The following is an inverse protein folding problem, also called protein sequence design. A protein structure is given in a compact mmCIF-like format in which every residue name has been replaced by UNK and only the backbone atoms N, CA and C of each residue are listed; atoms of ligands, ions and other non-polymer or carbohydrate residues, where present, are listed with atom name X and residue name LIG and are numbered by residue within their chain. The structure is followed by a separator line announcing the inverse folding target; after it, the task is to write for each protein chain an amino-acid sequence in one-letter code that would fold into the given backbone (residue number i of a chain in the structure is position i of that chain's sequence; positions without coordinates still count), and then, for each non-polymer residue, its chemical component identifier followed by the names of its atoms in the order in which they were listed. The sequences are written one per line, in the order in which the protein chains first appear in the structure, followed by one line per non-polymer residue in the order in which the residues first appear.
data_IF_868966709453
#
_entry.id   IF_868966709453
#
_cell.length_a   1.000
_cell.length_b   1.000
_cell.length_c   1.000
_cell.angle_alpha   90.00
_cell.angle_beta   90.00
_cell.angle_gamma   90.00
#
_symmetry.space_group_name_H-M   'P 1'
#
loop_
_entity.id
_entity.type
_entity.pdbx_description
1 polymer ?
#
# COMPACT_ATOMS: atom_id res chain seq x y z
N UNK A 1 -7.96 5.29 -4.79
CA UNK A 1 -9.29 6.10 -4.07
C UNK A 1 -9.31 4.41 -3.21
N UNK A 2 -8.78 3.46 -3.70
CA UNK A 2 -9.23 2.26 -2.47
C UNK A 2 -8.09 2.42 -1.32
N UNK A 3 -6.92 2.48 -1.70
CA UNK A 3 -5.82 2.66 -0.51
C UNK A 3 -6.08 3.41 0.84
N UNK A 4 -6.71 4.37 0.29
CA UNK A 4 -6.82 5.61 1.24
C UNK A 4 -7.82 4.96 2.75
N UNK A 5 -8.81 3.91 1.71
CA UNK A 5 -10.50 4.51 2.77
C UNK A 5 -9.79 2.92 3.26
N UNK A 6 -8.72 1.74 2.63
CA UNK A 6 -7.99 0.27 3.26
C UNK A 6 -7.29 0.97 4.49
N UNK A 7 -6.36 2.08 4.17
CA UNK A 7 -5.67 2.53 5.61
C UNK A 7 -6.28 2.91 6.48
N UNK A 8 -7.25 3.28 6.06
CA UNK A 8 -8.17 3.60 7.34
C UNK A 8 -8.65 2.64 7.95
N UNK A 9 -9.08 1.57 7.41
CA UNK A 9 -10.49 0.33 8.16
C UNK A 9 -9.04 -0.41 8.37
N UNK A 10 -7.86 -0.42 7.90
CA UNK A 10 -6.99 -1.76 8.65
C UNK A 10 -6.40 -0.94 9.98
N UNK A 11 -5.79 0.45 9.96
CA UNK A 11 -5.15 0.88 10.69
C UNK A 11 -6.85 1.45 12.39
N UNK A 12 -7.30 1.80 12.21
CA UNK A 12 -8.67 1.29 12.79
C UNK A 12 -8.62 -0.01 13.93
N UNK A 13 -9.04 -0.68 12.98
CA UNK A 13 -9.26 -2.29 13.54
C UNK A 13 -7.32 -2.21 14.70
N UNK A 14 -6.39 -2.18 13.87
CA UNK A 14 -5.22 -1.69 14.99
C UNK A 14 -5.08 -1.42 15.65
N UNK A 15 -5.72 0.12 15.87
CA UNK A 15 -4.93 1.33 17.05
C UNK A 15 -6.44 1.06 18.14
N UNK A 16 -7.02 0.71 17.13
CA UNK A 16 -8.63 0.89 17.87
C UNK A 16 -9.26 1.76 18.54
N UNK A 17 -8.84 3.11 16.96
CA UNK A 17 -9.48 4.37 17.09
C UNK A 17 -10.20 4.90 15.63
N UNK A 18 -10.77 5.67 16.11
CA UNK A 18 -11.50 6.37 14.36
C UNK A 18 -10.37 6.71 13.30
N UNK A 19 -10.19 6.96 12.23
CA UNK A 19 -9.02 7.52 11.43
C UNK A 19 -10.13 8.41 10.61
N UNK A 20 -9.80 10.29 10.50
CA UNK A 20 -9.92 10.85 9.70
C UNK A 20 -9.15 10.72 8.22
N UNK A 21 -9.91 10.16 7.08
CA UNK A 21 -9.73 10.33 5.58
C UNK A 21 -8.68 11.73 5.62
N UNK A 22 -9.18 12.80 5.54
CA UNK A 22 -8.27 14.13 5.65
C UNK A 22 -7.07 14.25 6.25
N UNK A 23 -6.68 13.26 7.39
CA UNK A 23 -5.49 13.16 8.11
C UNK A 23 -4.56 11.96 6.81
N UNK A 24 -4.80 11.23 6.10
CA UNK A 24 -4.25 10.53 5.09
C UNK A 24 -3.69 11.19 4.23
N UNK A 25 -2.41 11.08 3.99
CA UNK A 25 -1.61 11.56 2.49
C UNK A 25 -2.29 10.52 1.47
N UNK A 26 -2.68 11.00 0.54
CA UNK A 26 -2.90 9.88 -0.91
C UNK A 26 -2.32 10.26 -2.33
N UNK A 27 -1.98 9.51 -2.82
CA UNK A 27 -1.14 9.69 -4.29
C UNK A 27 -1.50 8.76 -5.17
N UNK A 28 -1.72 8.77 -6.40
CA UNK A 28 -1.34 7.65 -7.39
C UNK A 28 -0.63 7.51 -8.09
N UNK A 29 0.15 6.63 -8.78
CA UNK A 29 1.61 6.67 -9.40
C UNK A 29 0.62 5.78 -10.92
N UNK A 30 1.29 6.16 -11.75
CA UNK A 30 0.90 5.36 -13.20
C UNK A 30 2.39 5.06 -14.08
N UNK A 31 2.36 3.86 -13.88
CA UNK A 31 3.94 3.77 -14.72
C UNK A 31 3.21 3.04 -16.03
N UNK A 32 3.78 3.77 -17.20
CA UNK A 32 4.22 2.66 -18.48
C UNK A 32 5.53 1.66 -18.05
N UNK A 33 5.46 0.31 -18.96
CA UNK A 33 6.40 -0.27 -18.32
C UNK A 33 7.95 0.27 -19.63
N UNK A 34 7.47 1.31 -19.70
CA UNK A 34 9.60 2.33 -20.22
C UNK A 34 9.60 2.64 -19.12
N UNK A 35 8.36 3.34 -18.11
CA UNK A 35 9.04 3.56 -16.95
C UNK A 35 9.50 3.77 -15.85
N UNK A 36 9.36 2.03 -16.18
CA UNK A 36 9.73 1.41 -14.76
C UNK A 36 11.80 0.98 -15.00
N UNK A 37 12.41 1.10 -13.96
CA UNK A 37 13.83 1.10 -13.94
C UNK A 37 13.69 -0.11 -14.18
N UNK A 38 14.28 -1.03 -15.06
CA UNK A 38 14.47 -2.88 -15.52
C UNK A 38 16.09 -3.19 -15.03
N UNK A 39 16.55 -2.37 -14.65
CA UNK A 39 17.81 -2.72 -13.94
C UNK A 39 17.44 -3.51 -12.21
N UNK A 40 16.37 -2.64 -11.68
CA UNK A 40 15.74 -2.91 -10.80
C UNK A 40 14.74 -4.01 -10.22
N UNK A 41 14.06 -3.37 -11.86
CA UNK A 41 12.38 -4.55 -11.50
C UNK A 41 13.15 -5.12 -13.01
N UNK A 42 13.42 -7.11 -13.07
CA UNK A 42 13.57 -7.93 -14.20
C UNK A 42 12.43 -7.60 -15.34
N UNK A 43 12.79 -7.32 -16.26
CA UNK A 43 12.19 -7.36 -17.75
C UNK A 43 11.04 -8.40 -17.80
N UNK A 44 10.81 -9.57 -17.29
CA UNK A 44 10.16 -10.99 -17.22
C UNK A 44 9.02 -11.05 -15.74
N UNK A 45 9.29 -9.79 -14.94
CA UNK A 45 8.38 -9.67 -14.04
C UNK A 45 7.12 -8.24 -15.00
N UNK A 46 8.02 -7.04 -15.78
CA UNK A 46 7.22 -6.25 -15.47
C UNK A 46 6.50 -6.66 -17.14
N UNK A 47 6.93 -7.47 -18.04
CA UNK A 47 6.02 -7.95 -18.73
C UNK A 47 4.93 -8.44 -18.71
N UNK A 48 4.42 -8.85 -16.62
CA UNK A 48 3.35 -9.94 -16.42
C UNK A 48 2.30 -8.73 -15.54
N UNK A 49 2.61 -7.50 -15.37
CA UNK A 49 1.87 -6.54 -15.19
C UNK A 49 1.02 -5.72 -15.98
N UNK A 50 -0.13 -5.45 -15.26
CA UNK A 50 -1.19 -4.47 -16.29
C UNK A 50 -0.48 -3.25 -16.90
N UNK A 51 -0.65 -2.51 -18.02
CA UNK A 51 -0.55 -1.51 -18.38
C UNK A 51 -1.09 -0.14 -18.65
N UNK A 52 -0.95 0.75 -17.86
CA UNK A 52 -0.02 0.75 -17.45
C UNK A 52 -0.32 0.55 -15.41
N UNK A 53 1.19 0.45 -15.40
CA UNK A 53 1.05 -0.16 -13.74
C UNK A 53 0.81 0.57 -12.77
N UNK A 54 -0.78 0.65 -12.26
CA UNK A 54 -1.34 1.67 -11.11
C UNK A 54 -0.92 1.20 -9.53
N UNK A 55 -0.35 2.50 -8.74
CA UNK A 55 0.04 1.88 -7.61
C UNK A 55 -0.66 2.93 -6.73
N UNK A 56 -1.28 2.86 -5.90
CA UNK A 56 -2.36 4.03 -5.54
C UNK A 56 -1.15 3.74 -3.84
N UNK A 57 -0.76 4.41 -3.44
CA UNK A 57 0.04 4.91 -1.93
C UNK A 57 -0.53 5.89 -1.04
N UNK A 58 -1.08 5.32 0.02
CA UNK A 58 -1.67 5.97 1.05
C UNK A 58 -0.77 5.84 2.77
N UNK A 59 -0.50 7.14 3.24
CA UNK A 59 0.45 7.03 4.30
C UNK A 59 -0.38 7.91 5.44
N UNK A 60 -0.17 7.69 7.09
CA UNK A 60 -0.47 8.19 7.70
C UNK A 60 0.53 8.04 9.06
N UNK A 61 0.76 9.45 9.67
CA UNK A 61 1.49 9.22 11.13
C UNK A 61 0.26 8.87 12.19
N UNK A 62 0.46 8.25 13.24
CA UNK A 62 -0.15 8.17 14.41
C UNK A 62 0.39 9.73 15.53
N UNK A 63 -0.46 9.19 16.51
CA UNK A 63 0.21 10.55 18.04
C UNK A 63 1.49 10.22 18.33
N UNK A 64 1.94 8.93 18.13
CA UNK A 64 3.53 8.02 19.09
C UNK A 64 4.06 8.63 17.58
N UNK A 65 4.14 8.94 16.64
CA UNK A 65 5.40 9.23 15.69
C UNK A 65 5.51 7.91 14.46
N UNK A 66 4.80 7.00 14.82
CA UNK A 66 4.55 5.76 13.76
C UNK A 66 4.11 6.28 12.65
N UNK A 67 4.96 6.11 11.36
CA UNK A 67 4.38 6.21 9.91
C UNK A 67 4.10 4.99 9.62
N UNK A 68 2.29 5.20 9.23
CA UNK A 68 2.40 4.01 8.39
C UNK A 68 1.91 4.42 6.90
N UNK A 69 2.67 3.24 5.96
CA UNK A 69 2.09 3.51 4.63
C UNK A 69 1.68 2.04 3.75
N UNK A 70 0.58 2.05 3.12
CA UNK A 70 -0.20 1.01 2.34
C UNK A 70 0.24 1.64 0.89
N UNK A 71 0.84 0.63 -0.44
CA UNK A 71 0.90 0.86 -1.57
C UNK A 71 0.10 -0.20 -2.10
N UNK A 72 -0.22 0.11 -2.74
CA UNK A 72 -1.18 -0.90 -3.48
C UNK A 72 -2.05 -1.11 -4.91
N UNK A 73 -0.96 -2.14 -5.41
CA UNK A 73 -0.56 -2.18 -6.91
C UNK A 73 -1.81 -2.90 -7.63
N UNK A 74 -2.33 -1.81 -8.45
CA UNK A 74 -3.22 -2.81 -9.03
C UNK A 74 -2.29 -4.25 -9.92
N UNK A 75 -3.28 -5.30 -10.12
CA UNK A 75 -2.86 -6.42 -10.94
C UNK A 75 -4.08 -6.95 -11.88
N UNK A 76 -4.25 -7.00 -13.06
CA UNK A 76 -4.84 -7.66 -13.96
C UNK A 76 -5.78 -8.76 -13.52
N UNK A 77 -6.98 -8.66 -13.31
CA UNK A 77 -7.96 -9.92 -13.12
C UNK A 77 -8.03 -10.44 -11.92
N UNK A 78 -7.05 -9.53 -10.77
CA UNK A 78 -7.02 -9.93 -9.15
C UNK A 78 -7.33 -9.24 -8.32
N UNK A 79 -6.99 -9.45 -7.30
CA UNK A 79 -7.28 -8.15 -6.10
C UNK A 79 -5.81 -7.65 -6.08
N UNK A 80 -5.62 -6.12 -5.64
CA UNK A 80 -4.74 -6.00 -5.49
C UNK A 80 -3.56 -6.60 -4.62
N UNK A 81 -2.33 -6.25 -5.06
CA UNK A 81 -1.23 -6.34 -4.04
C UNK A 81 -1.04 -5.69 -2.95
N UNK A 82 -1.04 -5.24 -1.96
CA UNK A 82 -0.46 -5.06 -0.76
C UNK A 82 0.40 -5.02 -0.31
N UNK A 83 1.51 -3.77 -0.32
CA UNK A 83 2.74 -3.25 0.40
C UNK A 83 2.48 -2.51 1.69
N UNK A 84 2.80 -3.34 2.89
CA UNK A 84 2.57 -2.39 4.30
C UNK A 84 3.82 -2.56 4.90
N UNK A 85 3.75 -1.18 4.95
CA UNK A 85 5.44 -0.31 5.65
C UNK A 85 4.85 0.27 7.15
N UNK A 86 5.54 -0.04 7.85
CA UNK A 86 5.84 1.07 9.42
C UNK A 86 7.09 1.33 9.42
N UNK A 87 7.19 2.84 9.61
CA UNK A 87 9.04 3.75 9.45
C UNK A 87 9.92 3.24 8.53
N UNK A 88 9.18 3.19 7.11
CA UNK A 88 9.80 2.32 5.60
C UNK A 88 10.68 1.14 5.67
N UNK A 89 9.86 0.61 6.72
CA UNK A 89 10.43 -1.25 6.73
C UNK A 89 8.95 -1.97 5.62
N UNK A 90 8.86 -2.74 5.53
CA UNK A 90 8.16 -3.66 5.19
C UNK A 90 7.69 -4.78 6.09
N UNK A 91 6.06 -4.76 6.54
CA UNK A 91 5.67 -5.64 7.41
C UNK A 91 4.92 -6.55 6.86
N UNK A 92 5.31 -7.80 6.79
CA UNK A 92 4.89 -8.48 6.48
C UNK A 92 3.41 -9.27 7.42
N UNK A 93 2.70 -9.18 6.77
CA UNK A 93 1.52 -10.02 7.10
C UNK A 93 0.35 -8.72 8.15
N UNK A 94 0.89 -7.59 7.70
CA UNK A 94 0.61 -6.46 8.69
C UNK A 94 -1.15 -7.10 9.16
N UNK A 95 -2.00 -7.35 7.96
CA UNK A 95 -3.30 -7.39 7.84
C UNK A 95 -4.06 -8.49 8.61
N UNK A 96 -2.80 -9.64 9.07
CA UNK A 96 -3.60 -10.37 9.76
C UNK A 96 -4.01 -9.94 11.54
N UNK A 97 -4.84 -10.62 12.07
CA UNK A 97 -5.05 -10.49 13.40
C UNK A 97 -4.45 -11.10 14.20
N UNK A 98 -3.56 -10.39 15.17
CA UNK A 98 -2.93 -10.94 16.28
C UNK A 98 -3.35 -12.31 16.94
N UNK A 99 -3.27 -13.29 16.82
CA UNK A 99 -3.61 -14.42 17.25
C UNK A 99 -3.69 -14.13 18.84
N UNK A 100 -4.27 -13.46 19.55
CA UNK A 100 -4.43 -13.54 21.18
C UNK A 100 -4.07 -15.02 21.74
N UNK A 101 -2.96 -15.55 22.30
CA UNK A 101 -2.89 -16.87 22.94
C UNK A 101 -2.90 -16.52 24.25
#
# INVERSE_FOLDING_TARGET
MRALIRLAEVLEQKLGKEIQLQDIGYETVSLMHDEIDTEMVPVSVISKLAEPVICDCANYTDDEGNYYTLISIEIKNASPYEVWLLDDKVVPKFTERNEET
#
